data_IF_618318810367
#
_entry.id   IF_618318810367
#
_cell.length_a   1.000
_cell.length_b   1.000
_cell.length_c   1.000
_cell.angle_alpha   90.00
_cell.angle_beta   90.00
_cell.angle_gamma   90.00
#
_symmetry.space_group_name_H-M   'P 1'
#
loop_
_entity.id
_entity.type
_entity.pdbx_description
1 polymer ?
#
# COMPACT_ATOMS: atom_id res chain seq x y z
N UNK A 1 0.32 6.33 3.05
CA UNK A 1 -0.02 7.44 1.88
C UNK A 1 -1.70 7.32 1.58
N UNK A 2 -2.37 8.72 1.38
CA UNK A 2 -3.90 8.48 1.05
C UNK A 2 -4.53 9.40 1.84
N UNK A 3 -5.72 9.49 1.51
CA UNK A 3 -6.75 11.01 2.23
C UNK A 3 -7.16 9.86 3.65
N UNK A 4 -7.41 11.23 4.34
CA UNK A 4 -7.99 11.09 5.41
C UNK A 4 -9.40 10.47 5.75
N UNK A 5 -9.92 9.24 5.18
CA UNK A 5 -11.05 8.84 5.26
C UNK A 5 -10.83 7.36 5.71
N UNK A 6 -12.22 6.67 6.11
CA UNK A 6 -12.70 5.19 7.07
C UNK A 6 -12.02 3.90 6.38
N UNK A 7 -12.14 4.31 5.05
CA UNK A 7 -11.72 3.30 3.91
C UNK A 7 -10.15 2.88 4.11
N UNK A 8 -9.31 3.69 4.44
CA UNK A 8 -8.44 3.39 4.52
C UNK A 8 -7.79 3.30 5.59
N UNK A 9 -7.82 2.58 6.37
CA UNK A 9 -7.93 2.27 7.71
C UNK A 9 -6.23 2.31 8.25
N UNK A 10 -6.64 3.93 8.47
CA UNK A 10 -5.31 4.15 9.39
C UNK A 10 -5.83 4.49 10.46
N UNK A 11 -6.64 3.99 11.31
CA UNK A 11 -7.12 3.79 12.72
C UNK A 11 -6.38 2.77 12.85
N UNK A 12 -6.36 1.54 12.48
CA UNK A 12 -5.80 0.55 12.62
C UNK A 12 -4.23 0.39 12.69
N UNK A 13 -4.03 1.02 11.85
CA UNK A 13 -2.38 1.42 11.60
C UNK A 13 -1.93 2.23 13.43
N UNK A 14 -2.50 3.36 12.85
CA UNK A 14 -1.99 4.19 14.62
C UNK A 14 -2.54 3.35 15.53
N UNK A 15 -3.25 2.51 15.99
CA UNK A 15 -3.44 1.35 17.32
C UNK A 15 -2.17 0.40 16.71
N UNK A 16 -1.79 0.14 15.99
CA UNK A 16 -0.80 -1.37 15.74
C UNK A 16 0.74 -0.18 16.13
N UNK A 17 0.77 0.74 15.73
CA UNK A 17 1.80 1.71 15.77
C UNK A 17 1.62 1.97 17.29
N UNK A 18 0.84 2.32 18.36
CA UNK A 18 0.80 2.52 19.32
C UNK A 18 1.13 1.06 20.22
N UNK A 19 0.79 -0.06 19.83
CA UNK A 19 1.40 -0.99 20.32
C UNK A 19 2.92 -1.64 20.51
N UNK A 20 3.68 -1.24 19.01
CA UNK A 20 5.02 -1.05 18.89
C UNK A 20 5.49 -0.25 19.60
N UNK A 21 5.24 1.21 19.51
CA UNK A 21 6.09 2.05 20.36
C UNK A 21 6.40 1.87 21.79
N UNK A 22 5.59 0.94 22.41
CA UNK A 22 6.14 0.38 23.60
C UNK A 22 7.27 -0.57 23.42
N UNK A 23 7.62 -0.87 22.68
CA UNK A 23 8.74 -1.74 22.67
C UNK A 23 10.02 -1.07 21.66
N UNK A 24 9.71 0.36 21.42
CA UNK A 24 10.65 0.32 20.43
C UNK A 24 10.88 1.88 20.41
N UNK A 25 12.24 2.51 20.37
CA UNK A 25 11.71 3.91 20.35
C UNK A 25 12.69 4.36 19.38
N UNK A 26 12.98 4.27 17.92
CA UNK A 26 12.79 4.70 17.02
C UNK A 26 12.08 4.05 15.62
N UNK A 27 10.82 4.43 16.39
CA UNK A 27 9.62 4.35 14.77
C UNK A 27 9.14 5.33 14.90
N UNK A 28 8.62 5.74 13.81
CA UNK A 28 8.30 7.10 13.10
C UNK A 28 7.38 6.57 11.91
N UNK A 29 6.41 6.49 12.59
CA UNK A 29 4.98 6.72 11.08
C UNK A 29 4.70 8.36 10.94
N UNK A 30 4.68 7.48 9.40
CA UNK A 30 4.21 8.77 8.11
C UNK A 30 3.48 8.77 7.83
N UNK A 31 2.01 9.58 7.45
CA UNK A 31 0.48 9.94 6.91
C UNK A 31 0.27 11.02 5.88
N UNK A 32 0.81 10.67 4.78
CA UNK A 32 0.72 12.32 3.74
C UNK A 32 -0.61 11.79 3.09
N UNK A 33 -1.00 12.40 2.86
CA UNK A 33 -2.52 12.81 2.29
C UNK A 33 -3.23 13.75 2.71
N UNK A 34 -4.44 14.21 1.94
CA UNK A 34 -5.19 15.62 2.40
C UNK A 34 -6.34 14.97 3.38
N UNK A 35 -6.42 15.75 4.70
CA UNK A 35 -8.00 15.35 5.32
C UNK A 35 -8.91 14.82 4.79
N UNK A 36 -9.48 14.52 5.32
CA UNK A 36 -11.08 14.07 4.86
C UNK A 36 -12.21 13.55 6.14
N UNK A 37 -12.80 12.38 5.60
CA UNK A 37 -13.98 12.16 7.02
C UNK A 37 -13.89 11.60 8.10
N UNK A 38 -12.16 10.67 8.24
CA UNK A 38 -11.42 10.50 9.26
C UNK A 38 -10.45 11.50 9.71
N UNK A 39 -10.34 12.51 9.40
CA UNK A 39 -9.20 13.51 10.07
C UNK A 39 -9.40 13.47 11.60
N UNK A 40 -10.32 13.79 12.34
CA UNK A 40 -11.03 14.03 13.51
C UNK A 40 -10.84 12.95 14.35
N UNK A 41 -11.14 11.66 13.95
CA UNK A 41 -10.81 10.62 14.84
C UNK A 41 -9.38 10.07 14.96
N UNK A 42 -8.80 10.59 13.65
CA UNK A 42 -7.39 9.97 13.49
C UNK A 42 -6.31 10.93 14.82
N UNK A 43 -6.59 12.41 14.73
CA UNK A 43 -6.07 13.40 15.35
C UNK A 43 -6.71 13.10 17.29
N UNK A 44 -8.19 12.79 16.87
CA UNK A 44 -8.25 12.25 18.51
C UNK A 44 -7.25 10.62 19.23
N UNK A 45 -7.17 9.86 17.79
CA UNK A 45 -6.84 8.50 18.41
C UNK A 45 -5.63 9.27 18.82
N UNK A 46 -4.81 9.92 17.95
CA UNK A 46 -3.20 10.24 18.03
C UNK A 46 -3.16 11.39 19.68
N UNK A 47 -3.80 11.86 20.08
CA UNK A 47 -3.74 12.39 21.29
C UNK A 47 -3.81 11.69 22.32
N UNK A 48 -4.51 10.27 22.27
CA UNK A 48 -4.84 10.20 23.45
C UNK A 48 -3.91 9.00 23.10
N UNK A 49 -3.23 8.62 22.57
CA UNK A 49 -2.27 7.48 22.23
C UNK A 49 -0.70 7.54 22.87
N UNK A 50 -0.39 8.69 23.28
CA UNK A 50 0.92 9.03 23.65
C UNK A 50 2.32 9.10 23.32
N UNK A 51 1.97 8.85 21.70
CA UNK A 51 2.84 8.43 20.19
C UNK A 51 3.48 10.10 20.10
N UNK A 52 3.15 11.31 20.49
CA UNK A 52 3.55 12.13 19.99
C UNK A 52 4.56 12.53 18.82
N UNK A 53 5.90 13.30 18.66
CA UNK A 53 6.40 13.28 17.06
C UNK A 53 6.69 12.12 16.63
N UNK A 54 5.97 11.01 17.04
CA UNK A 54 6.30 9.50 16.40
C UNK A 54 5.47 9.34 15.07
N UNK A 55 4.54 9.78 15.58
CA UNK A 55 3.78 10.09 14.47
C UNK A 55 3.29 11.34 13.49
N UNK A 56 3.63 11.22 12.14
CA UNK A 56 3.46 12.80 11.37
C UNK A 56 2.62 12.32 10.53
N UNK A 57 1.48 13.53 10.95
CA UNK A 57 0.09 14.05 9.65
C UNK A 57 0.91 15.07 8.52
N UNK A 58 1.08 15.07 7.80
CA UNK A 58 1.94 15.90 6.70
C UNK A 58 0.68 16.64 5.76
N UNK A 59 -0.20 16.33 5.87
CA UNK A 59 -1.36 17.12 5.04
C UNK A 59 -0.89 16.05 3.24
N UNK A 60 -1.76 17.36 2.47
CA UNK A 60 -1.12 16.85 1.23
C UNK A 60 0.28 17.37 0.76
N UNK A 61 0.90 16.10 -0.01
CA UNK A 61 2.44 16.40 -0.58
C UNK A 61 2.15 15.88 -2.04
N UNK A 62 3.28 17.07 -2.58
CA UNK A 62 3.74 16.71 -3.84
C UNK A 62 5.03 15.88 -4.20
N UNK A 63 5.93 15.70 -2.92
CA UNK A 63 7.11 15.13 -3.06
C UNK A 63 6.74 13.16 -2.68
N UNK A 64 5.57 13.25 -2.60
CA UNK A 64 5.42 11.52 -2.53
C UNK A 64 6.75 10.31 -2.31
N UNK A 65 7.35 10.67 -4.27
CA UNK A 65 8.69 9.49 -4.32
C UNK A 65 9.34 9.77 -3.45
N UNK A 66 10.05 10.95 -3.09
CA UNK A 66 10.59 11.76 -1.46
C UNK A 66 10.97 11.15 -0.53
N UNK A 67 9.12 11.01 0.10
CA UNK A 67 8.61 10.69 1.06
C UNK A 67 8.82 9.19 1.31
N UNK A 68 8.69 8.52 0.28
CA UNK A 68 8.63 6.89 -0.10
C UNK A 68 10.08 6.65 0.55
N UNK A 69 11.05 7.05 -0.64
CA UNK A 69 11.95 6.52 -0.65
C UNK A 69 13.27 6.56 0.41
N UNK A 70 12.85 7.77 1.31
CA UNK A 70 13.03 7.75 2.66
C UNK A 70 12.57 6.77 3.97
N UNK A 71 11.33 5.66 3.22
CA UNK A 71 11.37 5.02 4.53
C UNK A 71 11.94 3.55 4.77
N UNK A 72 11.75 2.54 5.23
CA UNK A 72 11.84 1.37 5.78
C UNK A 72 11.25 0.52 5.15
N UNK A 73 10.15 0.44 5.36
CA UNK A 73 8.75 -0.29 4.56
C UNK A 73 7.63 0.93 4.48
N UNK A 74 6.42 0.21 3.21
CA UNK A 74 5.02 0.83 3.35
C UNK A 74 3.81 -0.11 4.24
N UNK A 75 3.35 0.56 4.62
CA UNK A 75 1.73 -0.16 5.18
C UNK A 75 0.67 0.18 4.62
N UNK A 76 0.09 -0.85 4.07
CA UNK A 76 -1.77 -0.45 3.34
C UNK A 76 -2.72 -0.95 4.02
N UNK A 77 -3.13 -0.70 5.06
CA UNK A 77 -4.13 -1.31 5.61
C UNK A 77 -5.70 -0.85 5.10
N UNK A 78 -5.90 -0.49 4.11
CA UNK A 78 -6.80 0.23 3.67
C UNK A 78 -8.04 -1.78 3.86
N UNK A 79 -9.39 -0.91 3.72
CA UNK A 79 -10.25 -2.21 3.70
C UNK A 79 -11.46 -2.39 3.01
N UNK A 80 -11.53 -1.50 1.94
CA UNK A 80 -11.53 -1.54 0.28
C UNK A 80 -10.81 -0.59 -0.62
N UNK A 81 -10.73 -0.61 -2.11
CA UNK A 81 -9.85 0.55 -3.03
C UNK A 81 -10.09 0.01 -4.51
N UNK A 82 -10.23 0.59 -5.43
CA UNK A 82 -10.84 0.69 -6.77
C UNK A 82 -9.22 0.00 -7.21
N UNK A 83 -8.29 1.21 -7.50
CA UNK A 83 -7.08 0.81 -7.86
C UNK A 83 -5.64 1.36 -6.68
N UNK A 84 -5.22 0.52 -6.02
CA UNK A 84 -4.18 1.03 -5.17
C UNK A 84 -2.88 1.88 -5.80
N UNK A 85 -3.23 3.04 -6.01
CA UNK A 85 -1.99 3.77 -6.43
C UNK A 85 -0.92 3.89 -5.76
N UNK A 86 -1.07 4.17 -4.69
CA UNK A 86 -0.17 4.66 -3.33
C UNK A 86 0.62 3.36 -3.39
N UNK A 87 0.14 1.77 -3.45
CA UNK A 87 0.62 0.42 -3.23
C UNK A 87 1.68 0.72 -4.53
N UNK A 88 0.77 0.89 -5.68
CA UNK A 88 2.08 0.78 -6.83
C UNK A 88 2.96 1.64 -6.62
N UNK A 89 3.00 2.70 -6.49
CA UNK A 89 4.46 3.81 -5.97
C UNK A 89 5.17 3.06 -5.27
N UNK A 90 4.58 2.36 -3.91
CA UNK A 90 5.72 2.17 -2.97
C UNK A 90 6.58 1.23 -3.39
N UNK A 91 5.94 -0.16 -4.48
CA UNK A 91 6.32 -1.44 -5.29
C UNK A 91 7.33 -0.51 -6.21
N UNK A 92 7.20 0.27 -6.40
CA UNK A 92 7.91 0.80 -7.94
C UNK A 92 9.79 1.67 -7.36
N UNK A 93 9.20 1.80 -5.62
CA UNK A 93 10.37 2.12 -5.04
C UNK A 93 11.27 1.36 -4.21
N UNK A 94 10.72 0.04 -4.50
CA UNK A 94 11.21 -0.93 -4.03
C UNK A 94 11.20 -1.38 -2.53
N UNK A 95 9.65 -0.76 -1.85
CA UNK A 95 9.47 -0.82 -0.47
C UNK A 95 8.93 -2.45 -0.06
N UNK A 96 9.38 -2.71 0.96
CA UNK A 96 8.32 -3.85 1.94
C UNK A 96 7.36 -3.52 2.35
N UNK A 97 6.62 -4.10 1.80
CA UNK A 97 4.79 -4.32 2.17
C UNK A 97 4.67 -4.47 3.14
N UNK A 98 3.75 -4.00 4.24
CA UNK A 98 2.59 -4.77 5.21
C UNK A 98 1.27 -4.55 4.44
N UNK A 99 0.04 -5.01 3.93
CA UNK A 99 -1.20 -4.61 3.41
C UNK A 99 -1.83 -5.27 4.12
N UNK A 100 -3.57 -5.14 4.15
CA UNK A 100 -4.52 -5.55 4.04
C UNK A 100 -5.18 -6.78 2.76
N UNK A 101 -5.45 -7.65 3.54
CA UNK A 101 -5.65 -9.12 2.61
C UNK A 101 -6.71 -9.16 1.63
N UNK A 102 -6.78 -7.85 0.73
CA UNK A 102 -7.98 -7.50 0.04
C UNK A 102 -8.03 -7.89 -1.36
N UNK A 103 -8.47 -8.06 -2.17
CA UNK A 103 -8.69 -8.22 -3.39
C UNK A 103 -7.97 -7.52 -4.09
N UNK A 104 -7.90 -6.36 -4.28
CA UNK A 104 -7.19 -5.01 -5.28
C UNK A 104 -5.90 -5.01 -4.70
N UNK A 105 -5.65 -5.32 -3.63
CA UNK A 105 -4.35 -5.73 -3.15
C UNK A 105 -3.47 -6.82 -3.67
N UNK A 106 -4.06 -8.13 -3.19
CA UNK A 106 -3.84 -9.37 -3.94
C UNK A 106 -3.37 -8.91 -5.27
N UNK A 107 -3.73 -8.21 -5.86
CA UNK A 107 -3.78 -7.84 -7.18
C UNK A 107 -2.50 -7.38 -7.95
N UNK A 108 -1.92 -6.73 -7.07
CA UNK A 108 -0.93 -5.81 -7.29
C UNK A 108 0.51 -6.28 -6.28
N UNK A 109 0.61 -6.90 -5.37
CA UNK A 109 1.70 -7.69 -4.21
C UNK A 109 0.90 -9.31 -3.93
N UNK A 110 2.17 -9.79 -3.20
CA UNK A 110 2.04 -11.21 -3.41
C UNK A 110 2.77 -12.03 -2.46
N UNK A 111 1.67 -12.10 -1.39
CA UNK A 111 2.27 -12.73 0.02
C UNK A 111 3.22 -13.74 -0.15
N UNK A 112 3.94 -13.37 1.24
CA UNK A 112 5.31 -13.65 1.41
C UNK A 112 6.65 -13.68 0.71
N UNK A 113 5.79 -12.83 -0.71
CA UNK A 113 7.49 -12.43 -1.60
C UNK A 113 7.54 -11.32 -1.53
N UNK A 114 6.91 -10.22 -1.19
CA UNK A 114 6.71 -8.68 -1.73
C UNK A 114 6.19 -8.02 -0.34
N UNK A 115 5.35 -8.94 0.15
CA UNK A 115 4.38 -8.36 1.17
C UNK A 115 4.31 -9.31 1.95
N UNK A 116 3.85 -8.78 3.50
CA UNK A 116 2.98 -9.45 4.19
C UNK A 116 1.68 -8.76 4.28
N UNK A 117 0.67 -9.67 3.69
CA UNK A 117 -0.61 -9.56 3.99
C UNK A 117 -1.47 -10.28 5.39
N UNK A 118 -1.99 -8.97 6.03
CA UNK A 118 -2.98 -9.42 7.07
C UNK A 118 -4.54 -9.27 6.86
N UNK A 119 -5.21 -10.08 7.83
CA UNK A 119 -6.77 -9.78 7.74
C UNK A 119 -6.89 -7.83 8.06
N UNK A 120 -7.73 -7.57 7.25
CA UNK A 120 -8.65 -6.01 7.20
C UNK A 120 -8.36 -5.78 8.68
N UNK A 121 -8.59 -4.39 9.68
CA UNK A 121 -8.72 -4.23 10.54
C UNK A 121 -8.23 -5.28 11.56
N UNK A 122 -7.46 -5.56 11.64
CA UNK A 122 -6.75 -6.20 12.72
C UNK A 122 -5.67 -5.21 13.25
N UNK A 123 -5.35 -4.10 13.57
CA UNK A 123 -4.43 -3.75 14.58
C UNK A 123 -3.00 -4.53 14.99
N UNK A 124 -3.52 -5.97 15.93
CA UNK A 124 -2.84 -6.95 16.66
C UNK A 124 -1.99 -7.71 15.11
N UNK A 125 -2.39 -8.12 13.97
CA UNK A 125 -2.05 -8.42 12.80
C UNK A 125 -0.61 -7.31 12.29
N UNK A 126 -1.40 -6.49 12.29
CA UNK A 126 -0.38 -5.72 11.53
C UNK A 126 0.93 -4.97 12.15
N UNK A 127 0.40 -4.58 13.75
CA UNK A 127 2.15 -4.77 14.63
C UNK A 127 2.99 -6.34 14.18
N UNK A 128 2.34 -7.30 14.33
CA UNK A 128 3.30 -8.20 13.81
C UNK A 128 3.70 -8.34 12.88
N UNK A 129 3.20 -8.01 11.47
CA UNK A 129 3.74 -7.78 10.59
C UNK A 129 5.05 -6.75 10.22
N UNK A 130 4.19 -5.49 10.72
CA UNK A 130 5.41 -4.27 10.87
C UNK A 130 6.93 -4.84 11.52
N UNK A 131 6.44 -5.28 12.56
CA UNK A 131 7.70 -5.98 13.54
C UNK A 131 8.65 -7.16 12.93
N UNK A 132 7.85 -7.78 11.99
CA UNK A 132 8.87 -8.91 11.33
C UNK A 132 9.55 -8.21 10.26
N UNK A 133 9.11 -7.31 9.54
CA UNK A 133 9.72 -6.59 8.81
C UNK A 133 10.99 -5.86 8.92
N UNK A 134 10.45 -4.93 10.33
CA UNK A 134 11.37 -4.24 10.82
C UNK A 134 12.57 -5.14 11.70
N UNK A 135 12.44 -5.98 12.03
CA UNK A 135 13.48 -7.27 12.56
C UNK A 135 13.86 -7.96 11.72
N UNK A 136 13.61 -8.44 10.61
CA UNK A 136 14.20 -9.58 9.64
C UNK A 136 14.61 -8.52 8.45
N UNK A 137 15.72 -8.02 8.45
CA UNK A 137 16.03 -6.96 7.37
C UNK A 137 16.48 -7.59 5.89
N UNK A 138 16.87 -9.03 5.94
CA UNK A 138 17.37 -9.47 4.53
C UNK A 138 16.18 -10.02 4.12
N UNK A 139 14.81 -10.38 4.72
CA UNK A 139 13.67 -10.52 4.46
C UNK A 139 12.90 -9.38 3.76
N UNK A 140 13.01 -7.89 4.76
CA UNK A 140 12.65 -6.92 4.07
C UNK A 140 13.42 -6.62 2.86
N UNK A 141 14.79 -6.67 2.68
CA UNK A 141 15.09 -6.58 1.64
C UNK A 141 15.24 -6.99 0.00
N UNK A 142 15.21 -8.38 0.61
CA UNK A 142 14.32 -9.19 -0.75
C UNK A 142 12.94 -9.30 -1.05
N UNK A 143 12.17 -8.92 0.16
CA UNK A 143 10.72 -8.29 -0.58
C UNK A 143 11.06 -7.11 -0.80
N UNK A 144 11.96 -6.35 -0.54
CA UNK A 144 11.89 -5.05 -1.66
C UNK A 144 12.41 -4.84 -2.99
N UNK A 145 13.33 -5.99 -3.03
CA UNK A 145 14.05 -6.32 -4.48
C UNK A 145 12.47 -7.18 -5.44
N UNK A 146 12.16 -7.92 -5.02
CA UNK A 146 10.73 -8.31 -5.62
C UNK A 146 10.03 -7.15 -5.98
N UNK A 147 9.46 -6.44 -4.83
CA UNK A 147 8.72 -5.11 -5.05
C UNK A 147 8.60 -4.66 -6.33
N UNK A 148 10.22 -4.08 -6.33
CA UNK A 148 10.59 -3.43 -7.70
C UNK A 148 10.28 -4.50 -9.15
N UNK A 149 10.74 -5.61 -8.76
CA UNK A 149 10.54 -6.62 -10.13
C UNK A 149 9.23 -6.58 -10.75
N UNK A 150 8.08 -6.32 -9.76
CA UNK A 150 6.66 -6.68 -10.02
C UNK A 150 6.25 -5.20 -10.53
N UNK A 151 6.75 -4.42 -9.97
CA UNK A 151 6.60 -2.98 -10.85
C UNK A 151 7.25 -2.80 -12.35
N UNK A 152 8.53 -3.44 -12.57
CA UNK A 152 8.89 -3.46 -13.98
C UNK A 152 8.27 -4.37 -14.65
N UNK A 153 7.89 -5.41 -13.91
CA UNK A 153 7.18 -6.77 -14.85
C UNK A 153 5.78 -6.45 -15.30
N UNK A 154 5.11 -5.14 -13.91
CA UNK A 154 3.83 -5.47 -14.23
C UNK A 154 2.84 -3.75 -14.12
N UNK A 155 3.47 -2.84 -13.98
CA UNK A 155 2.79 -1.84 -14.25
C UNK A 155 3.86 -0.55 -14.42
N UNK A 156 5.00 -0.59 -15.17
CA UNK A 156 5.18 0.54 -16.20
C UNK A 156 4.06 0.76 -16.99
N UNK A 157 4.43 1.99 -16.88
CA UNK A 157 3.43 2.98 -18.20
C UNK A 157 3.39 2.11 -19.66
N UNK A 158 4.75 1.33 -20.24
CA UNK A 158 4.35 0.76 -21.34
C UNK A 158 3.99 -0.31 -21.41
N UNK A 159 4.19 -1.03 -19.99
CA UNK A 159 3.47 -2.56 -19.76
C UNK A 159 2.04 -2.46 -19.72
N UNK A 160 1.42 -1.35 -18.80
CA UNK A 160 0.29 -1.08 -19.44
C UNK A 160 -0.07 -1.12 -20.16
N UNK A 161 0.67 -0.02 -21.14
CA UNK A 161 -0.21 0.44 -22.61
C UNK A 161 -0.64 -0.66 -23.47
N UNK A 162 0.83 -1.40 -23.45
CA UNK A 162 0.63 -2.55 -24.33
C UNK A 162 -0.32 -4.00 -24.27
N UNK A 163 -0.63 -3.91 -22.40
CA UNK A 163 -1.63 -4.82 -22.51
C UNK A 163 -3.30 -4.25 -22.94
N UNK A 164 -3.56 -2.88 -22.86
CA UNK A 164 -4.51 -1.95 -23.01
C UNK A 164 -4.57 -2.55 -24.90
N UNK A 165 -3.79 -2.45 -25.40
CA UNK A 165 -3.74 -2.63 -26.69
C UNK A 165 -4.03 -3.81 -27.51
N UNK A 166 -3.28 -4.73 -26.82
CA UNK A 166 -3.66 -6.62 -26.79
C UNK A 166 -5.44 -6.66 -26.34
N UNK A 167 -5.74 -5.56 -25.81
CA UNK A 167 -7.01 -5.85 -25.18
C UNK A 167 -7.82 -5.57 -26.12
N UNK A 168 -7.90 -4.22 -26.80
CA UNK A 168 -8.82 -3.62 -27.96
C UNK A 168 -8.48 -4.94 -29.15
N UNK A 169 -7.01 -5.27 -29.78
CA UNK A 169 -6.94 -6.15 -30.34
C UNK A 169 -7.91 -7.58 -30.76
N UNK A 170 -7.74 -7.96 -29.36
CA UNK A 170 -8.00 -9.05 -29.18
C UNK A 170 -9.63 -9.23 -29.22
N UNK A 171 -10.68 -7.53 -29.21
CA UNK A 171 -11.81 -7.23 -28.89
C UNK A 171 -12.45 -6.74 -30.80
N UNK A 172 -11.70 -6.10 -31.38
CA UNK A 172 -12.16 -6.21 -32.87
C UNK A 172 -11.61 -7.45 -33.40
N UNK A 173 -10.91 -8.17 -33.13
CA UNK A 173 -10.82 -9.05 -34.21
C UNK A 173 -11.68 -10.46 -34.10
N UNK A 174 -12.45 -10.49 -32.48
CA UNK A 174 -13.24 -11.29 -32.22
C UNK A 174 -14.88 -10.50 -32.86
N UNK A 175 -14.66 -9.06 -32.55
CA UNK A 175 -16.22 -8.44 -33.62
C UNK A 175 -16.54 -9.02 -34.66
N UNK A 176 -15.19 -9.02 -35.93
CA UNK A 176 -14.80 -9.31 -37.13
C UNK A 176 -15.23 -10.89 -37.56
N UNK A 177 -14.64 -11.31 -36.57
CA UNK A 177 -15.23 -13.04 -36.39
C UNK A 177 -16.83 -12.93 -36.71
N UNK A 178 -17.60 -12.26 -35.51
CA UNK A 178 -18.70 -12.55 -35.05
C UNK A 178 -19.87 -12.34 -36.46
N UNK A 179 -19.03 -10.76 -36.53
CA UNK A 179 -19.46 -10.08 -37.67
C UNK A 179 -19.87 -11.18 -39.83
N UNK A 180 -18.68 -11.79 -39.47
CA UNK A 180 -18.34 -13.02 -40.02
C UNK A 180 -19.05 -14.31 -40.51
N UNK A 181 -19.93 -14.45 -39.44
CA UNK A 181 -20.58 -15.68 -38.70
C UNK A 181 -22.35 -15.83 -38.88
N UNK A 182 -22.91 -14.06 -39.50
CA UNK A 182 -24.12 -13.45 -39.60
C UNK A 182 -24.22 -13.54 -40.93
N UNK A 183 -23.66 -13.88 -41.97
CA UNK A 183 -23.82 -13.73 -43.51
C UNK A 183 -23.66 -15.19 -44.22
#
# INVERSE_FOLDING_TARGET
>A
MGRQVYQKGQRFLLDAVGQLAAQRDNLLLIVAGPQGGATAELEQLHAQSGLGDRVRFLGNRTDVPEILAAADLFVFPSLYEGLPGALIEAIALGLPVVASNIAPVAEVVEDRRNALLVPPESSVDLADAIRTLLEERPMAQAFGERSREIFLERFTLERSMERMVELYDRLLNQSEQLGAKVF
#
